data_IF_447071679159
#
_entry.id   IF_447071679159
#
_cell.length_a   1.000
_cell.length_b   1.000
_cell.length_c   1.000
_cell.angle_alpha   90.00
_cell.angle_beta   90.00
_cell.angle_gamma   90.00
#
_symmetry.space_group_name_H-M   'P 1'
#
loop_
_entity.id
_entity.type
_entity.pdbx_description
1 polymer ?
#
# COMPACT_ATOMS: atom_id res chain seq x y z
N UNK A 1 1.86 -28.42 23.87
CA UNK A 1 2.15 -27.39 24.39
C UNK A 1 2.75 -26.42 23.52
N UNK A 2 4.33 -27.23 23.16
CA UNK A 2 5.01 -26.11 22.75
C UNK A 2 5.14 -25.63 20.65
N UNK A 3 4.27 -26.40 20.75
CA UNK A 3 4.30 -25.77 19.19
C UNK A 3 2.97 -25.39 19.02
N UNK A 4 2.19 -24.61 19.57
CA UNK A 4 1.15 -23.39 19.62
C UNK A 4 1.53 -22.07 19.83
N UNK A 5 2.85 -21.78 21.28
CA UNK A 5 3.28 -20.84 21.31
C UNK A 5 4.01 -20.27 19.77
N UNK A 6 4.71 -21.20 18.70
CA UNK A 6 5.65 -21.06 18.12
C UNK A 6 4.80 -20.43 16.66
N UNK A 7 3.64 -20.89 16.73
CA UNK A 7 2.47 -20.64 15.39
C UNK A 7 2.02 -19.03 15.80
N UNK A 8 1.96 -18.95 16.86
CA UNK A 8 1.25 -17.49 16.96
C UNK A 8 2.27 -15.95 17.18
N UNK A 9 3.43 -16.93 17.48
CA UNK A 9 4.57 -15.81 17.17
C UNK A 9 5.17 -15.58 15.37
N UNK A 10 5.23 -16.71 14.87
CA UNK A 10 5.58 -16.84 13.83
C UNK A 10 4.26 -16.02 13.08
N UNK A 11 3.01 -15.94 13.17
CA UNK A 11 2.01 -15.36 12.59
C UNK A 11 2.09 -13.79 12.67
N UNK A 12 2.30 -13.60 13.88
CA UNK A 12 2.72 -12.07 13.98
C UNK A 12 3.42 -11.55 13.31
N UNK A 13 4.55 -12.09 13.78
CA UNK A 13 6.52 -11.85 12.87
C UNK A 13 6.02 -11.56 11.16
N UNK A 14 5.21 -12.79 10.31
CA UNK A 14 4.59 -12.39 8.93
C UNK A 14 3.89 -11.11 8.86
N UNK A 15 2.76 -11.14 9.65
CA UNK A 15 1.68 -9.94 9.69
C UNK A 15 2.82 -8.45 9.96
N UNK A 16 3.56 -8.31 10.67
CA UNK A 16 4.09 -6.89 10.83
C UNK A 16 5.11 -6.67 9.34
N UNK A 17 5.86 -8.13 9.01
CA UNK A 17 6.83 -8.10 7.75
C UNK A 17 5.63 -6.92 6.29
N UNK A 18 4.05 -8.56 6.53
CA UNK A 18 3.42 -7.56 5.26
C UNK A 18 3.11 -6.16 5.21
N UNK A 19 2.72 -5.99 6.83
CA UNK A 19 2.16 -4.38 7.11
C UNK A 19 3.75 -3.62 6.52
N UNK A 20 4.78 -4.07 6.74
CA UNK A 20 5.76 -3.01 6.65
C UNK A 20 5.69 -2.77 4.67
N UNK A 21 5.72 -4.06 4.19
CA UNK A 21 6.10 -4.06 2.68
C UNK A 21 4.56 -3.21 2.02
N UNK A 22 3.51 -3.01 2.89
CA UNK A 22 2.53 -2.66 2.07
C UNK A 22 2.75 -0.96 2.92
N UNK A 23 3.52 -0.68 3.83
CA UNK A 23 3.66 0.80 4.02
C UNK A 23 4.42 1.52 3.28
N UNK A 24 5.88 0.26 2.38
CA UNK A 24 6.80 0.53 1.48
C UNK A 24 5.89 0.79 0.42
N UNK A 25 5.19 0.07 -0.26
CA UNK A 25 4.65 0.22 -1.34
C UNK A 25 3.49 1.31 -1.46
N UNK A 26 3.04 2.02 -0.12
CA UNK A 26 2.12 3.03 -0.44
C UNK A 26 3.33 4.47 0.02
N UNK A 27 4.53 4.46 0.62
CA UNK A 27 5.18 5.79 -0.20
C UNK A 27 5.50 5.78 -1.27
N UNK A 28 6.08 4.04 -2.22
CA UNK A 28 6.38 4.39 -3.70
C UNK A 28 5.26 4.86 -4.24
N UNK A 29 3.83 4.36 -4.27
CA UNK A 29 2.80 4.89 -4.96
C UNK A 29 2.65 6.76 -4.63
N UNK A 30 3.00 6.91 -3.45
CA UNK A 30 2.75 8.55 -2.79
C UNK A 30 3.85 8.83 -4.09
N UNK A 31 5.04 9.00 -3.63
CA UNK A 31 5.89 9.28 -4.35
C UNK A 31 6.09 9.41 -6.12
N UNK A 32 5.31 8.60 -6.32
CA UNK A 32 4.89 8.54 -7.98
C UNK A 32 3.77 9.46 -8.25
N UNK A 33 2.55 9.98 -7.37
CA UNK A 33 1.50 10.41 -7.51
C UNK A 33 2.14 11.54 -7.40
N UNK A 34 3.02 12.48 -6.61
CA UNK A 34 3.80 13.63 -6.52
C UNK A 34 4.93 13.72 -7.88
N UNK A 35 5.59 12.58 -8.17
CA UNK A 35 5.95 13.38 -9.35
C UNK A 35 5.08 13.65 -10.46
N UNK A 36 3.72 12.55 -10.87
CA UNK A 36 3.01 12.93 -11.78
C UNK A 36 2.28 14.16 -11.84
N UNK A 37 2.16 14.71 -10.91
CA UNK A 37 1.55 15.93 -10.29
C UNK A 37 2.86 16.70 -10.69
N UNK A 38 4.19 16.93 -10.20
CA UNK A 38 5.09 17.95 -10.70
C UNK A 38 5.35 18.14 -11.97
N UNK A 39 5.36 16.81 -12.67
CA UNK A 39 5.44 17.06 -14.40
C UNK A 39 4.34 17.94 -14.95
N UNK A 40 3.12 17.52 -14.51
CA UNK A 40 1.81 18.18 -15.15
C UNK A 40 1.81 19.37 -14.69
N UNK A 41 2.36 20.17 -13.84
CA UNK A 41 2.68 21.41 -13.33
C UNK A 41 3.92 22.21 -14.21
N UNK A 42 4.83 21.49 -14.37
CA UNK A 42 5.81 22.00 -15.35
C UNK A 42 5.02 21.69 -16.95
N UNK A 43 4.44 20.85 -17.52
CA UNK A 43 3.72 21.46 -18.61
C UNK A 43 2.81 22.39 -18.50
N UNK A 44 2.02 23.06 -17.54
CA UNK A 44 1.21 23.40 -17.38
C UNK A 44 2.40 24.73 -17.77
N UNK A 45 3.11 25.19 -16.57
CA UNK A 45 4.30 26.50 -17.06
C UNK A 45 4.50 26.83 -18.32
N UNK A 46 5.23 25.26 -18.95
CA UNK A 46 5.72 25.64 -20.18
C UNK A 46 4.81 26.03 -21.29
N UNK A 47 3.53 25.44 -21.24
CA UNK A 47 2.53 25.80 -22.10
C UNK A 47 2.30 27.43 -22.08
N UNK A 48 2.09 27.93 -20.65
CA UNK A 48 1.63 29.62 -20.36
C UNK A 48 2.83 29.97 -21.22
N UNK A 49 4.17 29.57 -20.81
CA UNK A 49 5.14 30.28 -21.26
C UNK A 49 5.47 30.14 -22.60
N UNK A 50 4.85 29.30 -23.75
CA UNK A 50 4.59 29.34 -24.56
C UNK A 50 3.45 30.69 -25.74
N UNK A 51 2.41 30.49 -24.56
CA UNK A 51 1.50 31.61 -25.14
C UNK A 51 2.04 32.38 -25.68
N UNK A 52 3.21 33.19 -24.28
CA UNK A 52 3.21 33.88 -24.08
C UNK A 52 4.91 34.56 -25.36
N UNK A 53 5.51 33.53 -25.29
CA UNK A 53 6.76 34.17 -26.59
C UNK A 53 5.38 33.95 -27.72
N UNK A 54 4.42 33.55 -28.43
CA UNK A 54 3.89 32.85 -29.40
C UNK A 54 2.79 34.46 -29.48
N UNK A 55 2.67 35.26 -28.35
CA UNK A 55 1.93 36.47 -28.65
C UNK A 55 2.68 37.64 -28.82
N UNK A 56 4.35 37.56 -28.08
CA UNK A 56 5.17 38.29 -28.37
C UNK A 56 5.94 38.35 -29.85
N UNK A 57 5.58 37.18 -30.25
CA UNK A 57 6.09 37.04 -31.90
C UNK A 57 5.06 37.98 -32.51
N UNK A 58 3.69 37.49 -32.28
CA UNK A 58 2.55 38.04 -32.91
C UNK A 58 3.14 40.10 -32.99
N UNK A 59 2.90 40.21 -31.97
CA UNK A 59 3.35 41.56 -31.59
C UNK A 59 4.54 42.04 -32.51
N UNK A 60 5.21 41.42 -32.34
CA UNK A 60 6.64 41.61 -33.54
C UNK A 60 6.21 41.67 -34.71
N UNK A 61 5.84 41.05 -35.06
CA UNK A 61 5.41 41.12 -36.28
C UNK A 61 4.92 41.96 -36.81
N UNK A 62 3.29 42.62 -35.54
CA UNK A 62 2.55 43.81 -36.27
C UNK A 62 3.69 45.29 -36.37
N UNK A 63 4.58 45.21 -35.36
CA UNK A 63 5.41 46.45 -35.13
C UNK A 63 6.58 46.38 -36.01
N UNK A 64 6.94 45.31 -37.62
CA UNK A 64 7.95 45.31 -38.02
C UNK A 64 9.05 44.92 -37.23
N UNK A 65 9.35 44.84 -36.28
CA UNK A 65 10.36 43.76 -35.49
C UNK A 65 10.91 42.53 -35.82
N UNK A 66 11.22 42.48 -36.96
CA UNK A 66 11.85 41.04 -38.07
C UNK A 66 12.97 40.32 -36.83
N UNK A 67 13.74 40.61 -36.28
CA UNK A 67 14.93 40.40 -35.70
C UNK A 67 14.25 39.80 -34.23
N UNK A 68 13.82 40.39 -33.36
CA UNK A 68 12.69 39.99 -32.23
C UNK A 68 11.07 38.97 -32.71
N UNK A 69 10.91 39.21 -34.01
CA UNK A 69 10.14 38.11 -34.17
C UNK A 69 11.01 37.15 -34.69
N UNK A 70 12.16 36.73 -34.70
CA UNK A 70 13.02 35.40 -35.38
C UNK A 70 13.13 35.02 -34.07
N UNK A 71 13.85 35.64 -32.93
CA UNK A 71 14.03 35.41 -31.53
C UNK A 71 12.60 34.84 -30.80
N UNK A 72 12.23 35.18 -30.44
CA UNK A 72 10.68 34.93 -29.96
C UNK A 72 10.21 33.30 -30.49
N UNK A 73 10.11 33.54 -31.68
CA UNK A 73 9.84 32.34 -32.87
C UNK A 73 11.00 31.08 -32.53
N UNK A 74 12.60 31.34 -32.06
CA UNK A 74 13.19 30.22 -31.90
C UNK A 74 13.30 29.98 -30.38
N UNK A 75 12.48 30.68 -29.73
CA UNK A 75 12.40 30.43 -28.04
C UNK A 75 10.55 29.77 -28.03
N UNK A 76 9.84 29.63 -28.95
CA UNK A 76 8.93 28.89 -29.07
C UNK A 76 9.29 27.55 -29.74
N UNK A 77 9.91 27.25 -30.78
CA UNK A 77 10.25 25.78 -30.71
C UNK A 77 11.24 25.41 -29.78
N UNK A 78 12.04 25.97 -29.12
CA UNK A 78 12.28 25.65 -27.91
C UNK A 78 11.74 24.89 -26.54
N UNK A 79 10.59 25.54 -26.51
CA UNK A 79 9.83 25.52 -24.94
C UNK A 79 8.42 24.32 -26.01
N UNK A 80 8.39 24.40 -27.28
CA UNK A 80 7.47 23.23 -28.06
C UNK A 80 8.51 22.09 -27.31
N UNK A 81 9.45 22.22 -27.75
CA UNK A 81 10.68 20.29 -27.66
C UNK A 81 10.66 20.72 -26.38
N UNK A 82 10.18 21.41 -25.19
CA UNK A 82 10.70 21.26 -23.81
C UNK A 82 8.90 20.66 -23.46
N UNK A 83 7.76 20.91 -23.73
CA UNK A 83 6.57 20.23 -23.40
C UNK A 83 6.37 19.05 -23.83
N UNK A 84 6.87 18.70 -25.54
CA UNK A 84 7.02 17.46 -26.07
C UNK A 84 8.14 16.45 -24.92
N UNK A 85 8.97 16.81 -24.81
CA UNK A 85 9.45 15.85 -23.73
C UNK A 85 8.86 15.58 -22.11
N UNK A 86 8.23 16.44 -21.68
CA UNK A 86 8.06 16.46 -20.13
C UNK A 86 6.57 15.75 -20.68
N UNK A 87 5.23 15.76 -22.25
CA UNK A 87 4.33 14.96 -22.19
C UNK A 87 4.80 13.44 -22.29
N UNK A 88 5.99 13.58 -22.97
CA UNK A 88 6.35 12.04 -23.01
C UNK A 88 7.00 11.48 -21.01
N UNK A 89 7.67 11.93 -20.55
CA UNK A 89 7.77 12.45 -18.93
C UNK A 89 6.56 11.59 -18.53
N UNK A 90 5.47 12.40 -18.97
CA UNK A 90 4.22 12.59 -17.91
C UNK A 90 3.92 10.95 -18.16
N UNK A 91 3.65 10.81 -19.91
CA UNK A 91 3.62 8.90 -19.78
C UNK A 91 4.01 7.68 -18.93
N UNK A 92 5.35 8.29 -19.05
CA UNK A 92 6.37 7.65 -18.66
C UNK A 92 5.59 7.34 -16.50
N UNK A 93 5.69 8.23 -16.28
CA UNK A 93 5.47 8.84 -14.83
C UNK A 93 3.95 8.32 -14.35
N UNK A 94 2.73 7.95 -15.48
CA UNK A 94 1.85 7.82 -15.39
C UNK A 94 2.19 6.01 -15.34
N UNK A 95 2.43 5.36 -16.13
CA UNK A 95 2.80 3.92 -15.98
C UNK A 95 2.90 3.33 -14.74
N UNK A 96 4.17 4.47 -14.44
CA UNK A 96 5.11 3.78 -13.03
C UNK A 96 4.14 4.19 -11.74
N UNK A 97 3.17 5.03 -12.04
CA UNK A 97 1.89 5.18 -10.85
C UNK A 97 1.20 3.95 -10.68
N UNK A 98 0.68 3.60 -12.20
CA UNK A 98 -0.52 2.20 -12.45
C UNK A 98 0.34 1.34 -11.77
N UNK A 99 1.96 1.21 -12.11
CA UNK A 99 2.55 -0.37 -11.34
C UNK A 99 2.67 -0.45 -9.94
N UNK A 100 3.01 1.12 -9.48
CA UNK A 100 3.05 1.46 -7.71
C UNK A 100 1.57 1.14 -7.05
N UNK A 101 0.47 1.35 -7.97
CA UNK A 101 -0.76 0.79 -7.65
C UNK A 101 -1.24 -0.40 -7.52
N UNK A 102 -0.68 -1.12 -8.59
CA UNK A 102 -0.81 -2.54 -8.63
C UNK A 102 -0.16 -3.36 -7.56
N UNK A 103 1.09 -2.95 -6.84
CA UNK A 103 2.05 -3.14 -6.41
C UNK A 103 1.24 -3.16 -4.59
N UNK A 104 1.04 -1.70 -4.06
CA UNK A 104 0.04 -1.70 -3.32
C UNK A 104 -0.74 -2.46 -2.51
N UNK A 105 -2.03 -2.53 -3.73
CA UNK A 105 -3.49 -3.37 -3.73
C UNK A 105 -2.56 -4.81 -3.82
N UNK A 106 -1.87 -5.03 -4.27
CA UNK A 106 -1.57 -6.72 -3.57
C UNK A 106 -0.71 -6.78 -2.26
N UNK A 107 0.15 -5.89 -2.28
CA UNK A 107 0.29 -5.73 -0.40
C UNK A 107 -0.41 -5.53 0.15
N UNK A 108 -1.56 -4.83 0.11
CA UNK A 108 -2.78 -5.08 0.99
C UNK A 108 -3.95 -6.63 1.10
N UNK A 109 -3.51 -6.83 -0.17
CA UNK A 109 -4.42 -8.25 -0.02
C UNK A 109 -3.76 -9.34 0.78
N UNK A 110 -2.02 -9.16 0.55
CA UNK A 110 -1.07 -10.21 1.29
C UNK A 110 -1.52 -9.47 2.94
N UNK A 111 -1.54 -8.51 3.27
CA UNK A 111 -1.64 -8.73 4.60
C UNK A 111 -3.14 -9.06 5.18
N UNK A 112 -4.58 -8.78 4.59
CA UNK A 112 -5.56 -9.34 4.50
C UNK A 112 -5.26 -10.83 4.48
N UNK A 113 -4.65 -11.75 3.83
CA UNK A 113 -4.75 -13.29 4.14
C UNK A 113 -3.84 -13.62 5.29
N UNK A 114 -3.06 -13.09 5.76
CA UNK A 114 -2.35 -12.92 6.80
C UNK A 114 -2.94 -12.81 7.79
N UNK A 115 -3.67 -11.16 8.36
CA UNK A 115 -4.34 -11.14 9.16
C UNK A 115 -5.57 -12.40 9.78
N UNK A 116 -5.87 -12.73 8.25
CA UNK A 116 -7.27 -13.80 8.69
C UNK A 116 -6.36 -15.01 8.62
N UNK A 117 -5.52 -15.65 8.62
CA UNK A 117 -4.83 -16.56 8.94
C UNK A 117 -4.51 -16.33 10.48
N UNK A 118 -3.75 -15.50 10.91
CA UNK A 118 -4.03 -14.77 12.11
C UNK A 118 -5.34 -15.12 13.07
N UNK A 119 -5.95 -14.46 12.65
CA UNK A 119 -7.26 -14.59 13.72
C UNK A 119 -7.56 -16.71 13.37
N UNK A 120 -7.89 -16.89 12.35
CA UNK A 120 -8.32 -18.78 12.13
C UNK A 120 -7.77 -19.47 13.33
N UNK A 121 -5.85 -18.58 13.25
CA UNK A 121 -5.15 -19.44 14.75
C UNK A 121 -5.61 -19.38 16.12
N UNK A 122 -5.81 -17.68 15.92
CA UNK A 122 -6.67 -17.52 17.41
C UNK A 122 -7.76 -18.37 18.11
N UNK A 123 -8.57 -18.19 16.85
CA UNK A 123 -9.98 -19.02 17.26
C UNK A 123 -9.66 -20.45 17.62
N UNK A 124 -8.76 -21.55 16.47
CA UNK A 124 -8.44 -22.68 16.59
C UNK A 124 -7.66 -22.83 18.27
N UNK A 125 -7.21 -21.92 18.83
CA UNK A 125 -6.59 -22.36 19.93
C UNK A 125 -7.45 -21.76 21.41
N UNK A 126 -7.65 -20.93 21.30
CA UNK A 126 -9.18 -20.79 22.12
C UNK A 126 -10.26 -21.46 22.18
N UNK A 127 -10.36 -22.85 21.09
CA UNK A 127 -11.10 -23.95 21.05
C UNK A 127 -10.73 -24.97 21.71
N UNK A 128 -9.47 -24.95 21.56
CA UNK A 128 -8.48 -26.46 22.07
C UNK A 128 -8.31 -25.81 23.58
N UNK A 129 -7.89 -24.73 24.07
CA UNK A 129 -8.19 -24.23 25.27
C UNK A 129 -9.46 -24.32 26.33
N UNK A 130 -10.71 -24.54 25.42
CA UNK A 130 -11.74 -24.86 25.92
C UNK A 130 -11.93 -25.81 25.97
N UNK A 131 -12.02 -26.95 25.01
CA UNK A 131 -11.80 -28.47 25.00
C UNK A 131 -11.25 -29.55 26.38
N UNK A 132 -9.71 -28.57 26.65
CA UNK A 132 -8.89 -28.86 27.87
C UNK A 132 -9.48 -28.43 29.05
N UNK A 133 -10.21 -27.28 29.17
CA UNK A 133 -10.91 -26.90 30.29
C UNK A 133 -12.08 -27.76 30.92
N UNK A 134 -12.89 -28.55 29.77
CA UNK A 134 -14.38 -29.10 29.71
C UNK A 134 -13.63 -30.56 30.22
N UNK A 135 -12.50 -31.05 29.83
CA UNK A 135 -12.02 -32.19 29.69
C UNK A 135 -11.24 -32.26 31.57
N UNK A 136 -10.44 -31.16 31.68
CA UNK A 136 -9.94 -31.35 32.98
C UNK A 136 -11.31 -31.22 34.13
N UNK A 137 -12.78 -30.53 34.07
CA UNK A 137 -13.55 -30.59 34.50
C UNK A 137 -14.10 -31.86 34.71
N UNK A 138 -14.24 -32.78 33.73
CA UNK A 138 -14.57 -33.84 33.59
C UNK A 138 -13.88 -34.75 34.44
N UNK A 139 -12.64 -34.93 34.16
CA UNK A 139 -11.51 -35.84 34.93
C UNK A 139 -11.86 -35.17 36.42
N UNK A 140 -12.41 -33.92 36.60
CA UNK A 140 -12.61 -33.96 38.20
C UNK A 140 -13.91 -34.82 39.11
N UNK A 141 -14.92 -34.23 37.73
CA UNK A 141 -15.57 -34.87 38.16
C UNK A 141 -15.85 -36.62 37.99
N UNK A 142 -15.33 -37.30 37.23
CA UNK A 142 -14.94 -38.83 37.48
C UNK A 142 -14.24 -38.95 39.06
N UNK A 143 -13.14 -38.31 39.21
CA UNK A 143 -12.36 -38.63 40.20
C UNK A 143 -13.28 -38.22 41.52
N UNK A 144 -14.09 -37.37 41.64
CA UNK A 144 -14.90 -37.25 42.94
C UNK A 144 -15.98 -38.54 43.12
N UNK A 145 -16.39 -38.52 42.09
CA UNK A 145 -17.63 -39.82 41.85
C UNK A 145 -16.89 -41.07 42.53
N UNK A 146 -15.52 -41.13 42.00
CA UNK A 146 -15.09 -42.67 42.67
C UNK A 146 -14.59 -42.40 44.00
N UNK A 147 -14.22 -41.22 44.33
CA UNK A 147 -14.51 -41.17 45.93
C UNK A 147 -15.40 -41.34 46.56
N UNK A 148 -16.78 -40.60 46.38
CA UNK A 148 -17.91 -40.82 46.81
C UNK A 148 -18.34 -41.91 46.75
N UNK A 149 -18.88 -42.59 45.45
CA UNK A 149 -18.94 -43.67 45.43
C UNK A 149 -18.01 -45.20 46.06
N UNK A 150 -17.05 -44.95 46.81
CA UNK A 150 -16.33 -45.57 47.75
C UNK A 150 -16.30 -45.33 49.03
N UNK A 151 -16.79 -44.03 49.67
CA UNK A 151 -17.36 -44.05 51.40
C UNK A 151 -18.68 -44.26 51.09
N UNK A 152 -19.88 -44.36 49.93
CA UNK A 152 -20.52 -45.09 49.83
C UNK A 152 -20.61 -46.18 50.13
N UNK A 153 -19.94 -47.41 49.58
CA UNK A 153 -19.56 -48.94 49.83
C UNK A 153 -18.60 -48.89 51.18
N UNK A 154 -18.51 -47.87 51.94
CA UNK A 154 -17.86 -48.56 53.20
C UNK A 154 -18.92 -47.66 54.16
N UNK A 155 -19.75 -47.42 54.23
CA UNK A 155 -21.09 -46.79 55.32
C UNK A 155 -21.68 -48.36 55.48
N UNK A 156 -21.27 -48.79 57.00
CA UNK A 156 -22.36 -49.66 57.51
C UNK A 156 -23.68 -50.03 57.07
#
# INVERSE_FOLDING_TARGET
MKHDHRSRTRARMLLALRQQREQVARQDFLLAQAEVEAVQARIVTLKATLEDYDQAARQAAYSGGQEDLRLYRGFAVQVRQAVALEERRLAASQDLLDECRRELDAARREVKAVQMLQDRIEELQDAAAERETVKQMDDQHASHSVQTGKWERLRP
#
